data_IF_591212149123
#
_entry.id   IF_591212149123
#
_cell.length_a   1.000
_cell.length_b   1.000
_cell.length_c   1.000
_cell.angle_alpha   90.00
_cell.angle_beta   90.00
_cell.angle_gamma   90.00
#
_symmetry.space_group_name_H-M   'P 1'
#
loop_
_entity.id
_entity.type
_entity.pdbx_description
1 polymer ?
#
# COMPACT_ATOMS: atom_id res chain seq x y z
N UNK A 1 10.61 12.12 11.86
CA UNK A 1 11.24 12.84 13.40
C UNK A 1 10.18 14.27 13.87
N UNK A 2 9.56 15.14 12.41
CA UNK A 2 9.12 15.89 12.48
C UNK A 2 8.09 15.99 13.07
N UNK A 3 7.06 14.49 12.72
CA UNK A 3 5.60 13.89 13.15
C UNK A 3 5.94 13.64 14.74
N UNK A 4 7.05 12.60 15.32
CA UNK A 4 7.04 12.58 16.36
C UNK A 4 7.26 13.82 17.26
N UNK A 5 8.12 14.70 17.22
CA UNK A 5 8.24 15.88 17.32
C UNK A 5 6.86 16.60 18.04
N UNK A 6 6.17 16.68 16.78
CA UNK A 6 4.62 17.32 16.96
C UNK A 6 4.00 16.61 18.08
N UNK A 7 3.94 15.22 18.13
CA UNK A 7 2.98 14.62 18.87
C UNK A 7 3.19 15.24 20.57
N UNK A 8 4.67 15.11 20.36
CA UNK A 8 5.17 15.08 22.14
C UNK A 8 4.85 16.59 22.23
N UNK A 9 5.42 17.78 21.40
CA UNK A 9 4.75 19.18 21.98
C UNK A 9 3.07 19.51 22.42
N UNK A 10 2.41 18.81 21.27
CA UNK A 10 0.84 18.03 21.29
C UNK A 10 -0.13 17.72 22.87
N UNK A 11 1.47 17.00 23.21
CA UNK A 11 1.05 16.25 24.71
C UNK A 11 1.64 16.98 25.59
N UNK A 12 2.51 17.49 25.64
CA UNK A 12 2.91 18.84 26.34
C UNK A 12 1.97 19.94 26.84
N UNK A 13 1.16 20.73 25.89
CA UNK A 13 -0.08 21.70 25.22
C UNK A 13 -1.08 21.19 25.78
N UNK A 14 -1.06 19.83 26.09
CA UNK A 14 -2.75 18.92 26.79
C UNK A 14 -2.50 19.26 28.29
N UNK A 15 -1.28 19.01 28.42
CA UNK A 15 -1.03 19.04 30.28
C UNK A 15 -0.90 20.44 31.08
N UNK A 16 -0.84 21.60 30.11
CA UNK A 16 -0.65 23.04 30.75
C UNK A 16 -2.13 23.89 30.39
N UNK A 17 -3.06 23.45 29.30
CA UNK A 17 -4.07 24.06 29.15
C UNK A 17 -5.60 23.61 29.76
N UNK A 18 -6.45 24.51 30.56
CA UNK A 18 -7.19 24.09 30.75
C UNK A 18 -8.82 23.65 30.22
N UNK A 19 -8.06 24.65 28.83
CA UNK A 19 -9.21 23.84 27.71
C UNK A 19 -9.21 23.06 26.97
N UNK A 20 -8.41 21.64 27.01
CA UNK A 20 -8.73 20.42 26.96
C UNK A 20 -9.88 19.82 27.61
N UNK A 21 -9.72 20.15 29.27
CA UNK A 21 -10.85 19.79 30.35
C UNK A 21 -12.52 20.00 30.38
N UNK A 22 -12.36 21.33 29.73
CA UNK A 22 -13.75 22.23 28.93
C UNK A 22 -14.23 20.94 27.84
N UNK A 23 -13.29 21.20 26.91
CA UNK A 23 -13.56 19.69 26.09
C UNK A 23 -13.94 18.13 26.15
N UNK A 24 -13.31 17.88 27.21
CA UNK A 24 -13.52 16.51 27.91
C UNK A 24 -15.16 16.42 28.11
N UNK A 25 -15.71 17.93 28.35
CA UNK A 25 -17.11 17.59 29.37
C UNK A 25 -18.23 18.28 28.28
N UNK A 26 -17.82 18.17 27.16
CA UNK A 26 -18.83 18.10 25.80
C UNK A 26 -19.08 17.11 25.36
N UNK A 27 -20.14 16.53 25.84
CA UNK A 27 -20.54 15.38 25.18
C UNK A 27 -21.04 15.12 23.68
N UNK A 28 -19.64 14.43 23.30
CA UNK A 28 -18.90 14.35 22.14
C UNK A 28 -19.64 12.84 21.37
N UNK A 29 -19.68 12.60 20.22
CA UNK A 29 -19.80 11.24 19.45
C UNK A 29 -18.10 10.38 19.88
N UNK A 30 -18.33 9.81 19.82
CA UNK A 30 -17.49 8.19 20.59
C UNK A 30 -16.33 8.45 19.22
N UNK A 31 -16.76 9.08 18.39
CA UNK A 31 -15.83 9.26 17.12
C UNK A 31 -15.31 10.74 16.43
N UNK A 32 -16.25 11.58 17.43
CA UNK A 32 -15.57 13.21 16.77
C UNK A 32 -13.95 13.41 16.92
N UNK A 33 -13.79 12.87 17.66
CA UNK A 33 -11.89 13.04 17.90
C UNK A 33 -11.17 12.76 15.96
N UNK A 34 -11.81 11.51 15.54
CA UNK A 34 -11.25 11.01 14.84
C UNK A 34 -11.54 11.81 13.24
N UNK A 35 -12.77 11.99 13.34
CA UNK A 35 -13.06 13.28 12.07
C UNK A 35 -11.82 14.09 12.53
N UNK A 36 -11.82 14.98 13.09
CA UNK A 36 -11.29 16.33 13.65
C UNK A 36 -9.89 16.18 13.18
N UNK A 37 -9.32 14.65 14.21
CA UNK A 37 -7.66 13.98 13.24
C UNK A 37 -7.80 13.71 11.90
N UNK A 38 -8.81 13.34 11.03
CA UNK A 38 -8.41 13.22 10.11
C UNK A 38 -8.65 13.97 8.93
N UNK A 39 -9.09 15.81 9.26
CA UNK A 39 -9.40 16.84 8.51
C UNK A 39 -8.48 17.26 8.79
N UNK A 40 -7.73 17.21 9.82
CA UNK A 40 -5.93 18.05 9.93
C UNK A 40 -4.96 17.31 9.16
N UNK A 41 -5.10 15.98 9.01
CA UNK A 41 -4.20 15.48 8.34
C UNK A 41 -4.69 15.32 6.86
N UNK A 42 -5.81 15.51 6.97
CA UNK A 42 -6.25 15.84 5.27
C UNK A 42 -5.38 17.05 4.59
N UNK A 43 -5.78 17.89 5.72
CA UNK A 43 -5.45 19.60 5.36
C UNK A 43 -3.75 19.83 5.37
N UNK A 44 -2.83 18.58 5.91
CA UNK A 44 -2.10 19.12 6.22
C UNK A 44 -1.30 17.85 4.56
N UNK A 45 -1.97 17.17 4.09
CA UNK A 45 -1.58 16.07 3.40
C UNK A 45 -1.93 17.30 1.73
N UNK A 46 -3.09 18.09 1.61
CA UNK A 46 -3.51 18.75 0.22
C UNK A 46 -2.64 19.91 0.15
N UNK A 47 -1.97 20.37 0.97
CA UNK A 47 -1.01 21.44 1.43
C UNK A 47 0.35 21.08 0.70
N UNK A 48 0.90 19.88 0.87
CA UNK A 48 1.84 19.49 0.52
C UNK A 48 2.24 19.72 -0.83
N UNK A 49 3.27 20.46 -1.22
CA UNK A 49 3.63 21.32 -2.69
C UNK A 49 4.01 19.81 -4.00
N UNK A 50 4.04 19.15 -3.45
CA UNK A 50 3.86 17.53 -4.01
C UNK A 50 2.75 17.61 -4.75
N UNK A 51 1.55 17.45 -3.66
CA UNK A 51 0.31 16.96 -4.74
C UNK A 51 -0.02 18.14 -5.45
N UNK A 52 0.32 19.67 -4.90
CA UNK A 52 0.54 20.33 -5.82
C UNK A 52 1.09 20.55 -7.48
N UNK A 53 2.47 20.22 -7.42
CA UNK A 53 2.83 19.46 -8.32
C UNK A 53 2.84 18.29 -9.24
N UNK A 54 2.44 17.33 -8.71
CA UNK A 54 1.76 16.41 -9.13
C UNK A 54 0.32 16.98 -10.10
N UNK A 55 -0.52 17.62 -9.52
CA UNK A 55 -1.92 18.21 -10.16
C UNK A 55 -1.38 18.98 -11.63
N UNK A 56 -0.15 19.76 -11.26
CA UNK A 56 0.24 20.55 -12.28
C UNK A 56 0.80 19.56 -13.71
N UNK A 57 1.11 18.31 -13.18
CA UNK A 57 1.67 17.40 -14.50
C UNK A 57 0.37 16.78 -14.84
N UNK A 58 -0.69 16.99 -14.34
CA UNK A 58 -1.56 15.80 -14.99
C UNK A 58 -1.98 16.35 -15.87
N UNK A 59 -2.25 15.70 -17.32
CA UNK A 59 -2.66 16.27 -19.09
C UNK A 59 -3.87 17.29 -19.05
N UNK A 60 -4.44 16.85 -17.92
CA UNK A 60 -5.89 17.78 -17.72
C UNK A 60 -5.50 19.09 -17.69
N UNK A 61 -4.79 19.50 -16.36
CA UNK A 61 -4.22 20.77 -16.04
C UNK A 61 -2.83 21.38 -17.32
N UNK A 62 -2.28 20.06 -17.64
CA UNK A 62 -1.83 20.80 -18.74
C UNK A 62 -1.70 21.40 -19.79
N UNK A 63 -3.16 21.32 -20.29
CA UNK A 63 -4.04 21.24 -21.21
C UNK A 63 -4.56 22.47 -21.04
N UNK A 64 -4.92 23.07 -19.64
CA UNK A 64 -5.36 24.37 -18.89
C UNK A 64 -3.91 25.22 -19.07
N UNK A 65 -2.92 24.83 -19.16
CA UNK A 65 -1.84 26.13 -19.18
C UNK A 65 -1.38 26.29 -20.50
N UNK A 66 -2.04 25.77 -21.75
CA UNK A 66 -1.67 25.97 -23.42
C UNK A 66 -2.63 27.15 -23.90
N UNK A 67 -3.88 27.23 -22.94
CA UNK A 67 -4.94 28.22 -23.09
C UNK A 67 -4.97 29.21 -22.09
N UNK A 68 -5.27 30.27 -22.69
CA UNK A 68 -6.05 31.47 -21.95
C UNK A 68 -7.03 30.78 -20.80
N UNK A 69 -6.89 31.31 -19.22
CA UNK A 69 -7.67 30.90 -18.10
C UNK A 69 -8.67 31.24 -18.39
N UNK A 70 -9.87 30.61 -18.83
CA UNK A 70 -11.29 30.83 -18.85
C UNK A 70 -12.17 30.05 -17.97
N UNK A 71 -13.36 30.56 -18.01
CA UNK A 71 -14.32 29.97 -16.11
C UNK A 71 -14.07 29.04 -16.82
N UNK A 72 -14.22 27.99 -17.50
CA UNK A 72 -14.55 26.79 -17.58
C UNK A 72 -13.33 25.98 -16.79
N UNK A 73 -12.27 26.65 -17.35
CA UNK A 73 -11.15 25.94 -16.42
C UNK A 73 -11.00 25.69 -14.88
N UNK A 74 -11.60 27.47 -14.14
CA UNK A 74 -11.91 27.41 -13.00
C UNK A 74 -13.03 26.26 -12.35
N UNK A 75 -13.71 26.08 -12.96
CA UNK A 75 -14.79 25.06 -12.54
C UNK A 75 -14.24 23.50 -12.78
N UNK A 76 -13.70 23.47 -13.93
CA UNK A 76 -12.95 22.00 -13.68
C UNK A 76 -11.88 21.72 -12.61
N UNK A 77 -10.72 22.73 -12.53
CA UNK A 77 -10.11 22.55 -11.13
C UNK A 77 -10.72 23.01 -9.78
N UNK A 78 -11.85 23.45 -9.61
CA UNK A 78 -12.36 23.67 -8.64
C UNK A 78 -12.83 22.13 -8.11
N UNK A 79 -13.97 21.62 -9.13
CA UNK A 79 -14.49 20.11 -8.98
C UNK A 79 -13.06 19.29 -8.67
N UNK A 80 -11.83 19.42 -9.37
CA UNK A 80 -10.80 18.72 -9.02
C UNK A 80 -10.84 18.21 -7.92
N UNK A 81 -10.70 19.78 -6.83
CA UNK A 81 -10.11 19.75 -5.61
C UNK A 81 -11.38 19.37 -4.93
N UNK A 82 -12.62 19.91 -5.19
CA UNK A 82 -14.00 19.14 -4.36
C UNK A 82 -13.74 17.30 -4.60
N UNK A 83 -12.98 16.86 -5.75
CA UNK A 83 -13.34 15.31 -5.46
C UNK A 83 -12.35 14.71 -4.56
N UNK A 84 -10.80 15.42 -4.88
CA UNK A 84 -9.65 15.12 -4.14
C UNK A 84 -9.86 15.37 -2.66
N UNK A 85 -10.77 16.28 -2.32
CA UNK A 85 -10.91 16.37 -0.81
C UNK A 85 -11.70 15.21 -0.12
N UNK A 86 -12.90 15.02 -1.26
CA UNK A 86 -14.45 13.90 -0.48
C UNK A 86 -13.20 12.80 -0.12
N UNK A 87 -12.61 12.21 -1.25
CA UNK A 87 -11.55 10.95 -1.42
C UNK A 87 -10.41 10.79 -0.76
N UNK A 88 -10.00 12.16 -0.21
CA UNK A 88 -8.94 12.30 0.63
C UNK A 88 -9.71 12.60 2.34
N UNK A 89 -10.80 12.17 2.22
CA UNK A 89 -11.63 12.70 3.47
C UNK A 89 -11.91 10.98 3.89
N UNK A 90 -12.05 10.80 2.92
CA UNK A 90 -11.81 8.77 3.31
C UNK A 90 -10.80 8.13 3.76
N UNK A 91 -10.00 8.61 3.05
CA UNK A 91 -8.84 8.02 2.96
C UNK A 91 -7.62 8.34 4.48
N UNK A 92 -7.98 9.90 5.05
CA UNK A 92 -7.66 10.25 5.88
C UNK A 92 -7.97 10.03 7.74
N UNK A 93 -9.10 9.53 6.92
CA UNK A 93 -9.92 9.20 8.15
C UNK A 93 -9.70 7.30 8.48
N UNK A 94 -9.72 6.50 7.60
CA UNK A 94 -8.87 5.27 7.59
C UNK A 94 -7.49 5.32 8.14
N UNK A 95 -6.72 6.32 8.04
CA UNK A 95 -5.33 6.30 8.37
C UNK A 95 -5.59 7.16 10.14
N UNK A 96 -7.03 8.00 10.81
CA UNK A 96 -6.45 8.31 11.95
C UNK A 96 -7.35 7.22 12.87
N UNK A 97 -8.46 6.49 11.94
CA UNK A 97 -9.12 5.29 12.86
C UNK A 97 -7.91 3.87 12.85
N UNK A 98 -7.14 4.03 11.48
CA UNK A 98 -6.35 2.85 11.92
C UNK A 98 -5.44 2.86 12.93
N UNK A 99 -4.58 4.23 13.11
CA UNK A 99 -3.83 4.56 14.15
C UNK A 99 -3.92 4.31 15.94
N UNK A 100 -5.62 4.87 15.80
CA UNK A 100 -5.92 4.62 17.22
C UNK A 100 -6.41 3.42 17.43
N UNK A 101 -6.83 2.29 16.04
CA UNK A 101 -7.53 1.24 16.83
C UNK A 101 -5.69 0.47 17.24
N UNK A 102 -4.65 0.87 16.08
CA UNK A 102 -3.62 0.14 17.01
C UNK A 102 -3.42 0.71 18.53
N UNK A 103 -3.26 1.87 18.64
CA UNK A 103 -2.69 2.24 20.12
C UNK A 103 -3.79 2.19 20.64
N UNK A 104 -4.72 1.38 20.80
CA UNK A 104 -5.80 0.46 21.88
C UNK A 104 -6.06 -0.84 21.00
N UNK A 105 -4.73 -1.67 20.36
CA UNK A 105 -4.75 -2.93 20.34
C UNK A 105 -5.93 -3.65 20.02
N UNK A 106 -7.12 -2.92 18.92
CA UNK A 106 -7.99 -3.30 18.26
C UNK A 106 -7.98 -3.47 17.09
N UNK A 107 -8.21 -4.93 16.58
CA UNK A 107 -8.20 -5.14 15.19
C UNK A 107 -9.28 -4.29 14.27
N UNK A 108 -8.95 -4.18 13.13
CA UNK A 108 -9.97 -3.21 12.33
C UNK A 108 -9.76 -3.24 11.09
N UNK A 109 -10.98 -3.44 10.35
CA UNK A 109 -10.55 -2.97 8.75
C UNK A 109 -9.89 -1.69 8.37
N UNK A 110 -9.78 -0.43 8.95
CA UNK A 110 -9.19 0.49 8.97
C UNK A 110 -7.45 -0.10 9.29
N UNK A 111 -7.70 -0.38 10.75
CA UNK A 111 -5.73 -1.05 11.10
C UNK A 111 -5.71 -1.93 9.68
N UNK A 112 -5.99 -2.68 9.27
CA UNK A 112 -5.69 -3.88 8.21
C UNK A 112 -5.38 -2.76 6.78
N UNK A 113 -6.26 -1.79 6.34
CA UNK A 113 -5.73 -1.06 5.17
C UNK A 113 -4.48 -0.60 5.32
N UNK A 114 -4.28 0.61 6.83
CA UNK A 114 -3.47 0.77 6.92
C UNK A 114 -1.78 0.38 6.82
N UNK A 115 -1.88 -0.91 7.56
CA UNK A 115 -0.89 -2.18 7.26
C UNK A 115 -0.73 -2.67 6.14
N UNK A 116 -1.43 -2.50 5.43
CA UNK A 116 -1.05 -3.40 3.91
C UNK A 116 -0.71 -2.05 3.22
N UNK A 117 -1.43 -1.26 3.34
CA UNK A 117 -0.09 0.04 2.40
C UNK A 117 1.24 0.37 2.90
N UNK A 118 1.38 0.24 4.70
CA UNK A 118 2.90 0.25 5.12
C UNK A 118 3.43 -0.79 4.72
N UNK A 119 2.99 -2.72 4.76
CA UNK A 119 3.97 -3.31 4.03
C UNK A 119 4.10 -2.70 2.37
N UNK A 120 2.88 -3.00 1.81
CA UNK A 120 3.38 -2.14 0.75
C UNK A 120 4.60 -1.87 0.14
N UNK A 121 4.39 -0.72 1.01
CA UNK A 121 5.60 0.48 0.96
C UNK A 121 6.65 -0.11 1.10
N UNK A 122 6.97 -0.85 1.94
CA UNK A 122 8.32 -1.51 2.56
C UNK A 122 8.99 -2.30 1.69
N UNK A 123 8.03 -3.02 0.51
CA UNK A 123 8.77 -4.47 0.58
C UNK A 123 8.32 -3.98 -0.92
N UNK A 124 7.81 -3.16 -1.29
CA UNK A 124 8.18 -2.70 -2.92
C UNK A 124 9.36 -2.14 -2.63
N UNK A 125 10.13 -1.01 -1.68
CA UNK A 125 11.34 -0.70 -1.27
C UNK A 125 12.34 -1.73 -1.37
N UNK A 126 12.08 -2.78 -0.38
CA UNK A 126 12.68 -3.79 -0.55
C UNK A 126 13.48 -4.85 -1.79
N UNK A 127 12.18 -4.76 -2.79
CA UNK A 127 12.24 -5.50 -3.73
C UNK A 127 13.08 -4.33 -4.63
N UNK A 128 12.89 -3.48 -4.87
CA UNK A 128 13.63 -2.33 -5.61
C UNK A 128 15.22 -2.54 -5.39
N UNK A 129 15.40 -2.20 -4.17
CA UNK A 129 16.62 -2.04 -3.33
C UNK A 129 17.43 -3.68 -4.21
N UNK A 130 16.50 -4.77 -4.08
CA UNK A 130 17.26 -6.16 -4.42
C UNK A 130 18.02 -6.00 -5.86
N UNK A 131 17.23 -4.90 -6.55
CA UNK A 131 17.77 -5.00 -7.85
C UNK A 131 19.08 -4.56 -8.06
N UNK A 132 19.69 -4.04 -6.92
CA UNK A 132 21.11 -3.42 -7.07
C UNK A 132 21.20 -2.06 -7.80
N UNK A 133 22.29 -1.25 -7.23
CA UNK A 133 22.58 -0.08 -8.73
C UNK A 133 22.58 -0.33 -10.46
N UNK A 134 21.45 -1.22 -10.65
CA UNK A 134 21.51 -1.70 -11.72
C UNK A 134 21.90 -1.12 -13.00
N UNK A 135 22.71 -1.08 -14.06
CA UNK A 135 22.69 -1.17 -15.04
C UNK A 135 21.50 0.56 -16.03
N UNK A 136 22.06 1.65 -16.37
CA UNK A 136 20.40 2.43 -16.15
C UNK A 136 19.66 1.81 -17.91
N UNK A 137 18.69 1.08 -17.56
CA UNK A 137 17.76 0.66 -18.86
C UNK A 137 16.93 2.10 -18.83
N UNK A 138 17.59 2.70 -20.20
CA UNK A 138 17.45 4.03 -20.13
C UNK A 138 16.65 5.14 -19.23
N UNK A 139 18.59 5.36 -18.75
CA UNK A 139 18.29 6.57 -17.89
C UNK A 139 18.47 6.51 -17.33
N UNK A 140 17.15 5.77 -16.27
CA UNK A 140 16.31 5.93 -14.97
C UNK A 140 16.58 4.76 -14.19
N UNK A 141 17.47 4.95 -12.90
CA UNK A 141 17.00 3.39 -11.95
C UNK A 141 15.63 3.22 -11.83
N UNK A 142 14.28 3.66 -11.68
CA UNK A 142 13.19 3.96 -11.09
C UNK A 142 12.30 3.96 -12.58
N UNK A 143 11.76 2.81 -13.05
CA UNK A 143 10.86 2.83 -13.86
C UNK A 143 9.30 3.05 -12.65
N UNK A 144 8.78 4.12 -13.09
CA UNK A 144 8.37 4.63 -12.18
C UNK A 144 6.69 4.52 -11.98
N UNK A 145 6.36 4.16 -13.73
CA UNK A 145 4.84 3.65 -13.15
C UNK A 145 4.83 1.85 -13.38
N UNK A 146 5.73 1.56 -13.17
CA UNK A 146 6.05 -0.13 -12.74
C UNK A 146 6.17 -0.20 -11.17
N UNK A 147 6.41 0.58 -10.71
CA UNK A 147 7.00 0.67 -9.28
C UNK A 147 5.19 1.38 -8.64
N UNK A 148 4.84 2.22 -9.37
CA UNK A 148 3.31 2.49 -8.52
C UNK A 148 2.66 1.54 -9.02
N UNK A 149 2.17 0.74 -9.91
CA UNK A 149 1.38 -0.04 -10.13
C UNK A 149 1.84 -1.66 -9.02
N UNK A 150 3.46 -2.14 -9.21
CA UNK A 150 3.10 -3.05 -7.97
C UNK A 150 3.01 -2.46 -6.19
N UNK A 151 3.13 -1.07 -5.93
CA UNK A 151 2.59 -0.84 -5.15
C UNK A 151 1.06 -1.00 -4.69
N UNK A 152 0.28 -0.91 -5.85
CA UNK A 152 -1.19 -1.03 -5.76
C UNK A 152 -1.42 -2.89 -5.68
N UNK A 153 -0.82 -3.01 -6.40
CA UNK A 153 -0.89 -4.88 -6.21
C UNK A 153 -0.66 -5.49 -5.42
N UNK A 154 -0.06 -5.15 -4.35
CA UNK A 154 0.53 -5.48 -2.64
C UNK A 154 -0.39 -5.01 -2.08
N UNK A 155 0.04 -3.66 -2.29
CA UNK A 155 -1.62 -3.41 -1.45
C UNK A 155 -2.87 -4.32 -1.15
N UNK A 156 -3.47 -4.24 -2.22
CA UNK A 156 -4.82 -4.91 -2.46
C UNK A 156 -4.16 -6.57 -1.71
N UNK A 157 -3.21 -7.26 -2.60
CA UNK A 157 -2.61 -9.02 -2.08
C UNK A 157 -2.87 -8.57 -0.37
N UNK A 158 -2.14 -7.97 -0.01
CA UNK A 158 -1.61 -8.11 1.85
C UNK A 158 -3.11 -7.31 2.44
N UNK A 159 -4.82 -6.68 2.07
CA UNK A 159 -5.21 -6.49 2.32
C UNK A 159 -6.39 -7.97 2.00
N UNK A 160 -5.98 -8.41 1.08
CA UNK A 160 -6.81 -9.26 0.73
C UNK A 160 -6.25 -10.44 2.42
N UNK A 161 -4.89 -10.66 2.19
CA UNK A 161 -4.67 -11.60 3.16
C UNK A 161 -5.43 -11.14 4.61
N UNK A 162 -5.00 -9.74 5.11
CA UNK A 162 -6.32 -9.64 6.39
C UNK A 162 -7.44 -10.22 5.97
N UNK A 163 -8.06 -9.98 4.84
CA UNK A 163 -9.84 -10.01 4.93
C UNK A 163 -9.64 -11.61 5.28
N UNK A 164 -9.08 -12.28 4.55
CA UNK A 164 -9.51 -13.99 4.13
C UNK A 164 -8.96 -14.80 5.32
N UNK A 165 -7.72 -14.39 6.43
CA UNK A 165 -7.40 -14.60 7.34
C UNK A 165 -8.71 -14.31 8.63
N UNK A 166 -8.91 -12.88 8.74
CA UNK A 166 -9.74 -12.71 9.55
C UNK A 166 -9.36 -12.34 10.69
N UNK A 167 -7.63 -12.32 10.87
CA UNK A 167 -6.93 -12.40 12.38
C UNK A 167 -5.85 -11.45 12.35
N UNK A 168 -5.88 -10.28 12.97
CA UNK A 168 -4.97 -9.10 12.38
C UNK A 168 -3.27 -9.76 12.31
N UNK A 169 -3.05 -10.65 14.12
CA UNK A 169 -1.71 -10.85 14.31
C UNK A 169 -1.14 -11.97 13.37
N UNK A 170 -2.46 -12.95 13.27
CA UNK A 170 -1.52 -14.08 12.73
C UNK A 170 -1.43 -13.84 10.71
N UNK A 171 -2.29 -12.57 10.40
CA UNK A 171 -2.56 -12.03 8.85
C UNK A 171 -0.89 -11.40 8.85
N UNK A 172 -0.79 -10.48 9.75
CA UNK A 172 0.66 -9.98 9.79
C UNK A 172 2.16 -10.41 9.77
N UNK A 173 2.02 -11.60 10.02
CA UNK A 173 3.03 -12.46 10.45
C UNK A 173 3.39 -13.43 9.28
N UNK A 174 1.92 -13.80 8.41
CA UNK A 174 1.85 -14.39 7.10
C UNK A 174 2.08 -13.56 6.17
N UNK A 175 1.81 -12.40 5.96
CA UNK A 175 2.67 -10.79 5.29
C UNK A 175 4.22 -11.01 5.36
N UNK A 176 4.49 -10.71 6.59
CA UNK A 176 6.24 -10.93 6.71
C UNK A 176 6.65 -11.99 6.41
N UNK A 177 5.88 -12.94 6.52
CA UNK A 177 6.66 -14.14 6.17
C UNK A 177 7.29 -14.30 4.59
N UNK A 178 6.11 -14.20 3.75
CA UNK A 178 5.69 -14.17 2.43
C UNK A 178 6.65 -13.02 1.66
N UNK A 179 6.21 -11.60 2.76
CA UNK A 179 7.24 -10.59 1.80
C UNK A 179 9.10 -10.85 2.12
N UNK A 180 9.28 -11.48 3.00
CA UNK A 180 10.73 -11.64 3.22
C UNK A 180 11.45 -12.44 2.06
N UNK A 181 10.17 -13.42 2.38
CA UNK A 181 10.34 -14.87 1.38
C UNK A 181 10.76 -14.34 -0.07
N UNK A 182 9.92 -13.55 -0.37
CA UNK A 182 9.73 -13.37 -1.54
C UNK A 182 11.03 -12.44 -2.24
N UNK A 183 11.60 -11.19 -1.26
CA UNK A 183 12.19 -10.05 -1.70
C UNK A 183 13.37 -10.93 -1.63
N UNK A 184 13.99 -11.80 -0.86
CA UNK A 184 14.89 -12.73 -0.76
C UNK A 184 15.32 -13.47 -1.51
N UNK A 185 14.35 -13.98 -2.35
CA UNK A 185 14.24 -14.91 -3.49
C UNK A 185 14.34 -14.05 -4.65
N UNK A 186 14.31 -12.94 -4.97
CA UNK A 186 14.44 -11.96 -5.54
C UNK A 186 15.78 -11.69 -5.49
N UNK A 187 16.55 -10.86 -4.69
CA UNK A 187 17.75 -10.92 -4.49
C UNK A 187 18.57 -11.88 -4.57
N UNK A 188 18.46 -13.11 -4.54
CA UNK A 188 19.18 -14.45 -5.80
C UNK A 188 19.00 -14.25 -6.80
N UNK A 189 17.83 -14.31 -7.40
CA UNK A 189 17.75 -14.54 -8.42
C UNK A 189 18.09 -13.80 -9.62
N UNK A 190 18.37 -12.16 -9.06
CA UNK A 190 18.93 -11.32 -9.46
C UNK A 190 20.45 -11.50 -9.59
N UNK A 191 21.24 -12.01 -8.13
CA UNK A 191 22.76 -12.04 -8.16
C UNK A 191 23.10 -13.15 -9.27
N UNK A 192 22.51 -14.32 -9.41
CA UNK A 192 22.33 -15.23 -9.86
C UNK A 192 22.19 -15.18 -11.74
N UNK A 193 21.50 -14.11 -12.41
CA UNK A 193 20.82 -14.06 -13.15
C UNK A 193 20.68 -12.49 -13.96
N UNK A 194 21.11 -11.66 -13.34
CA UNK A 194 21.15 -10.15 -13.91
C UNK A 194 19.11 -9.84 -13.85
N UNK A 195 18.57 -10.87 -13.30
CA UNK A 195 16.52 -10.40 -13.52
C UNK A 195 15.81 -10.71 -12.15
N UNK A 196 14.97 -9.48 -12.36
CA UNK A 196 14.13 -10.08 -11.35
C UNK A 196 13.35 -11.16 -11.30
N UNK A 197 12.35 -11.88 -10.52
CA UNK A 197 11.71 -12.39 -10.28
C UNK A 197 10.52 -11.88 -11.24
N UNK A 198 10.53 -12.43 -12.64
CA UNK A 198 9.07 -12.15 -13.35
C UNK A 198 7.91 -12.78 -13.22
N UNK A 199 6.74 -12.50 -13.75
CA UNK A 199 5.13 -13.25 -13.62
C UNK A 199 5.33 -14.25 -14.22
N UNK A 200 5.86 -14.90 -15.21
CA UNK A 200 6.04 -15.93 -16.15
C UNK A 200 6.96 -17.21 -15.18
N UNK A 201 7.94 -16.29 -14.04
CA UNK A 201 8.60 -17.30 -12.90
C UNK A 201 7.79 -17.61 -12.17
N UNK A 202 6.65 -17.24 -11.39
CA UNK A 202 5.50 -18.02 -11.15
C UNK A 202 5.45 -19.63 -10.84
N UNK A 203 5.04 -19.81 -12.23
CA UNK A 203 5.27 -21.14 -13.10
C UNK A 203 6.41 -21.61 -12.41
N UNK A 204 7.45 -21.88 -12.00
CA UNK A 204 8.23 -21.98 -11.27
C UNK A 204 7.88 -21.63 -9.82
N UNK A 205 7.04 -21.47 -9.22
CA UNK A 205 7.14 -21.70 -7.97
C UNK A 205 6.12 -22.90 -7.80
N UNK A 206 5.75 -23.54 -8.70
CA UNK A 206 5.19 -24.95 -8.76
C UNK A 206 5.95 -26.02 -8.72
N UNK A 207 7.16 -25.59 -9.03
CA UNK A 207 8.38 -25.97 -9.28
C UNK A 207 9.56 -26.02 -8.23
N UNK A 208 9.51 -25.89 -7.29
CA UNK A 208 10.23 -25.20 -6.14
C UNK A 208 11.86 -25.64 -6.48
N UNK A 209 12.44 -26.92 -6.65
CA UNK A 209 13.39 -27.50 -6.92
C UNK A 209 13.81 -27.18 -7.76
N UNK A 210 13.79 -26.54 -8.60
CA UNK A 210 14.55 -25.80 -9.99
C UNK A 210 15.02 -24.28 -9.46
N UNK A 211 13.67 -23.67 -8.59
CA UNK A 211 14.65 -22.35 -8.09
C UNK A 211 15.47 -22.19 -6.69
N UNK A 212 15.38 -23.49 -5.87
CA UNK A 212 16.12 -23.59 -4.64
C UNK A 212 17.43 -24.60 -4.29
N UNK A 213 17.89 -24.95 -5.95
CA UNK A 213 19.00 -25.66 -6.50
C UNK A 213 20.18 -24.80 -6.21
N UNK A 214 20.09 -23.54 -6.39
CA UNK A 214 21.67 -22.80 -6.42
C UNK A 214 21.91 -22.45 -5.29
N UNK A 215 20.97 -22.33 -3.83
CA UNK A 215 21.09 -21.80 -3.06
C UNK A 215 21.57 -22.88 -1.71
N UNK A 216 22.59 -22.19 -0.85
CA UNK A 216 23.22 -23.30 0.49
C UNK A 216 21.92 -23.23 1.40
N UNK A 217 21.95 -24.87 1.46
CA UNK A 217 20.89 -25.34 2.17
C UNK A 217 21.00 -24.90 3.43
N UNK A 218 22.34 -24.50 4.15
CA UNK A 218 22.51 -23.89 5.72
C UNK A 218 21.70 -22.16 5.46
N UNK A 219 21.51 -21.82 4.64
CA UNK A 219 21.10 -20.34 4.17
C UNK A 219 19.73 -20.83 4.83
N UNK A 220 18.81 -21.44 4.10
CA UNK A 220 17.61 -21.40 4.22
C UNK A 220 17.16 -22.28 5.99
N UNK A 221 18.21 -22.87 6.39
CA UNK A 221 17.44 -23.22 7.82
C UNK A 221 17.70 -21.94 8.42
N UNK A 222 19.28 -21.16 8.43
CA UNK A 222 19.00 -19.87 9.40
C UNK A 222 18.11 -18.71 9.18
N UNK A 223 17.86 -18.84 8.05
CA UNK A 223 16.36 -17.85 7.50
C UNK A 223 15.09 -18.38 8.43
N UNK A 224 14.61 -19.56 8.34
CA UNK A 224 13.06 -20.16 8.29
C UNK A 224 13.57 -20.17 9.94
N UNK A 225 14.61 -20.95 11.03
CA UNK A 225 14.37 -20.85 12.03
C UNK A 225 14.48 -19.17 12.34
N UNK A 226 15.02 -18.12 12.28
CA UNK A 226 14.91 -17.00 12.33
C UNK A 226 13.50 -16.19 12.32
N UNK A 227 12.67 -16.74 11.07
CA UNK A 227 11.78 -16.30 10.92
C UNK A 227 10.40 -17.03 11.66
N UNK A 228 10.85 -18.50 11.67
CA UNK A 228 10.32 -19.09 12.28
C UNK A 228 10.04 -18.92 14.21
N UNK A 229 11.25 -18.09 14.55
CA UNK A 229 11.25 -17.72 15.97
C UNK A 229 10.49 -16.38 16.76
N UNK A 230 10.83 -15.43 15.38
CA UNK A 230 10.06 -14.07 15.27
C UNK A 230 8.58 -14.64 15.69
N UNK A 231 7.44 -15.77 14.45
CA UNK A 231 6.39 -15.98 14.20
C UNK A 231 6.05 -16.47 16.03
N UNK A 232 6.69 -17.50 16.54
CA UNK A 232 6.57 -17.87 17.36
C UNK A 232 6.07 -16.78 18.57
N UNK A 233 7.21 -16.05 18.57
CA UNK A 233 7.32 -14.95 19.84
C UNK A 233 5.54 -14.29 19.65
N UNK A 234 5.46 -13.89 17.86
CA UNK A 234 4.39 -13.26 17.96
C UNK A 234 3.26 -14.01 17.89
N UNK A 235 2.90 -15.13 17.99
CA UNK A 235 2.00 -16.41 17.82
C UNK A 235 2.03 -16.54 19.35
N UNK A 236 2.21 -16.65 19.82
CA UNK A 236 2.41 -16.92 21.75
C UNK A 236 1.72 -15.45 22.57
N UNK A 237 2.35 -14.37 21.75
CA UNK A 237 1.57 -13.20 22.52
C UNK A 237 0.65 -12.68 21.63
N UNK A 238 -0.22 -13.15 20.78
CA UNK A 238 -1.32 -13.20 19.37
C UNK A 238 -2.62 -13.23 21.13
N UNK A 239 -2.51 -13.33 21.83
CA UNK A 239 -3.55 -13.88 22.80
C UNK A 239 -3.57 -11.84 23.62
N UNK A 240 -2.46 -11.81 23.93
CA UNK A 240 -2.40 -9.89 24.38
C UNK A 240 -2.50 -8.82 23.05
N UNK A 241 -2.24 -9.59 21.97
CA UNK A 241 -2.17 -8.67 20.40
C UNK A 241 -3.20 -8.40 19.66
N UNK A 242 -4.16 -7.78 19.34
CA UNK A 242 -5.29 -7.53 18.69
C UNK A 242 -6.14 -8.94 18.31
N UNK A 243 -6.48 -9.34 19.51
CA UNK A 243 -7.29 -10.50 20.01
C UNK A 243 -9.00 -10.58 18.67
N UNK A 244 -9.41 -9.28 18.63
CA UNK A 244 -10.70 -9.56 17.81
C UNK A 244 -10.47 -9.72 16.90
N UNK A 245 -11.61 -10.18 16.10
CA UNK A 245 -11.87 -10.67 14.45
C UNK A 245 -11.57 -8.87 13.80
N UNK A 246 -11.03 -8.66 12.23
CA UNK A 246 -11.30 -7.06 11.71
C UNK A 246 -12.44 -7.11 11.23
N UNK A 247 -13.64 -7.80 11.00
CA UNK A 247 -14.36 -8.29 10.55
C UNK A 247 -15.64 -9.02 11.56
N UNK A 248 -16.67 -8.59 11.37
CA UNK A 248 -17.35 -8.80 12.69
C UNK A 248 -18.28 -10.23 12.08
N UNK A 249 -18.29 -10.56 11.00
CA UNK A 249 -19.41 -11.12 10.48
C UNK A 249 -18.65 -11.82 8.89
N UNK A 250 -19.19 -13.02 8.52
CA UNK A 250 -18.38 -13.86 7.46
C UNK A 250 -19.54 -13.64 6.37
N UNK A 251 -20.19 -13.44 6.07
CA UNK A 251 -21.22 -12.29 4.99
C UNK A 251 -20.42 -11.16 4.67
N UNK A 252 -19.99 -10.37 5.57
CA UNK A 252 -18.79 -9.11 5.38
C UNK A 252 -17.85 -9.35 4.74
N UNK A 253 -16.90 -10.45 5.00
CA UNK A 253 -15.83 -11.42 5.13
C UNK A 253 -15.76 -11.58 3.22
N UNK A 254 -16.88 -12.21 3.40
CA UNK A 254 -16.96 -12.99 1.50
C UNK A 254 -17.48 -11.75 1.13
N UNK A 255 -18.28 -11.01 1.25
CA UNK A 255 -18.08 -9.34 0.74
C UNK A 255 -17.37 -8.72 -0.18
N UNK A 256 -16.40 -8.26 1.05
CA UNK A 256 -14.93 -7.49 0.75
C UNK A 256 -14.12 -8.48 0.19
N UNK A 257 -13.99 -9.66 0.49
CA UNK A 257 -12.64 -10.42 -0.17
C UNK A 257 -13.17 -10.62 -1.93
N UNK A 258 -14.65 -10.94 -2.37
CA UNK A 258 -15.44 -10.17 -3.42
C UNK A 258 -14.91 -9.33 -4.28
N UNK A 259 -15.02 -7.96 -3.46
CA UNK A 259 -14.92 -6.19 -3.91
C UNK A 259 -13.13 -6.67 -4.23
N UNK A 260 -12.45 -6.79 -3.29
CA UNK A 260 -11.03 -6.97 -3.31
C UNK A 260 -10.47 -7.94 -4.61
N UNK A 261 -11.58 -8.57 -5.17
CA UNK A 261 -10.99 -10.07 -6.26
C UNK A 261 -11.05 -9.32 -7.63
N UNK A 262 -12.08 -8.40 -7.71
CA UNK A 262 -12.53 -7.47 -8.69
C UNK A 262 -11.73 -6.95 -9.61
N UNK A 263 -10.65 -6.33 -9.04
CA UNK A 263 -9.44 -5.64 -10.22
C UNK A 263 -8.82 -6.80 -10.42
N UNK A 264 -8.30 -7.73 -9.86
CA UNK A 264 -7.49 -8.66 -10.37
C UNK A 264 -8.19 -9.60 -11.67
N UNK A 265 -9.38 -9.85 -11.55
CA UNK A 265 -10.23 -10.65 -12.86
C UNK A 265 -10.11 -9.50 -14.01
N UNK A 266 -10.47 -7.96 -13.65
CA UNK A 266 -10.53 -7.08 -14.33
C UNK A 266 -8.68 -7.32 -15.44
N UNK A 267 -7.88 -7.02 -14.45
CA UNK A 267 -6.67 -7.10 -14.93
C UNK A 267 -6.14 -8.28 -15.77
N UNK A 268 -6.84 -9.28 -15.38
CA UNK A 268 -6.73 -10.97 -15.95
C UNK A 268 -7.46 -10.76 -17.21
N UNK A 269 -8.69 -10.04 -17.71
CA UNK A 269 -9.84 -10.13 -18.47
C UNK A 269 -8.97 -9.14 -19.51
N UNK A 270 -8.43 -7.91 -19.06
CA UNK A 270 -7.37 -7.42 -19.89
C UNK A 270 -6.27 -7.59 -20.79
N UNK A 271 -5.65 -8.65 -19.92
CA UNK A 271 -4.47 -9.36 -20.75
C UNK A 271 -4.54 -10.22 -21.84
N UNK A 272 -5.95 -11.11 -20.68
CA UNK A 272 -6.70 -12.25 -22.00
C UNK A 272 -6.90 -11.95 -23.34
N UNK A 273 -7.47 -10.00 -23.68
CA UNK A 273 -8.19 -9.50 -24.52
C UNK A 273 -6.70 -8.75 -25.53
N UNK A 274 -5.73 -10.08 -25.39
CA UNK A 274 -4.51 -9.56 -26.22
C UNK A 274 -4.41 -10.38 -27.39
N UNK A 275 -5.65 -9.88 -28.45
CA UNK A 275 -5.47 -9.86 -29.89
C UNK A 275 -4.38 -8.66 -30.28
N UNK A 276 -3.55 -9.40 -31.36
CA UNK A 276 -2.01 -8.92 -31.82
C UNK A 276 -1.13 -8.16 -30.82
N UNK A 277 -0.50 -8.42 -29.80
CA UNK A 277 -0.17 -7.94 -28.98
C UNK A 277 0.55 -6.70 -28.39
N UNK A 278 -1.23 -5.87 -28.41
CA UNK A 278 -1.27 -4.32 -28.05
C UNK A 278 -2.62 -4.57 -26.96
N UNK A 279 -2.11 -4.01 -25.57
CA UNK A 279 -3.11 -3.38 -24.45
C UNK A 279 -4.11 -2.46 -25.19
N UNK A 280 -5.47 -1.62 -25.29
CA UNK A 280 -5.82 -0.72 -25.01
C UNK A 280 -5.75 0.35 -24.55
N UNK A 281 -5.21 0.99 -25.67
CA UNK A 281 -4.37 2.39 -25.19
C UNK A 281 -5.24 3.23 -24.08
N UNK A 282 -6.45 3.06 -23.74
CA UNK A 282 -7.49 3.17 -22.75
C UNK A 282 -7.05 2.90 -21.30
N UNK A 283 -6.05 2.53 -21.03
CA UNK A 283 -5.58 1.77 -19.58
C UNK A 283 -4.47 2.29 -19.36
N UNK A 284 -4.78 3.56 -18.57
CA UNK A 284 -3.68 4.46 -18.27
C UNK A 284 -2.19 4.02 -17.49
N UNK A 285 -2.31 3.25 -16.76
CA UNK A 285 -1.43 2.23 -16.42
C UNK A 285 -0.39 0.94 -16.96
N UNK A 286 -1.57 0.23 -17.73
CA UNK A 286 -1.34 -0.83 -18.56
C UNK A 286 -0.62 -0.49 -19.66
N UNK A 287 -0.88 0.46 -20.33
CA UNK A 287 -0.91 1.64 -21.65
C UNK A 287 0.86 1.93 -21.07
N UNK A 288 1.00 2.42 -20.54
CA UNK A 288 2.43 3.17 -20.23
C UNK A 288 3.61 2.02 -20.56
N UNK A 289 2.66 0.88 -19.60
CA UNK A 289 4.07 -0.54 -19.87
C UNK A 289 3.91 -1.45 -20.78
N UNK A 290 2.79 -1.04 -21.95
CA UNK A 290 2.64 -1.77 -23.14
C UNK A 290 3.62 -0.24 -24.15
N UNK A 291 3.57 0.82 -24.08
CA UNK A 291 4.55 1.46 -24.80
C UNK A 291 5.82 1.45 -24.71
N UNK A 292 6.27 1.39 -23.79
CA UNK A 292 7.94 1.39 -23.17
C UNK A 292 8.46 -0.19 -23.70
N UNK A 293 7.79 -1.21 -23.56
CA UNK A 293 8.27 -2.47 -23.99
C UNK A 293 7.34 -3.20 -24.74
N UNK A 294 8.35 -3.86 -25.96
CA UNK A 294 7.81 -5.21 -26.67
C UNK A 294 7.71 -5.71 -26.23
N UNK A 295 7.22 -6.26 -24.99
CA UNK A 295 7.35 -7.44 -24.15
C UNK A 295 7.08 -8.56 -25.36
N UNK A 296 7.49 -9.27 -25.64
CA UNK A 296 8.22 -10.60 -25.68
C UNK A 296 7.68 -11.58 -24.28
N UNK A 297 6.41 -11.64 -24.24
CA UNK A 297 6.76 -12.51 -23.11
C UNK A 297 5.57 -14.18 -22.98
#
# INVERSE_FOLDING_TARGET
MILVILIVLLKLLRSKFKFFNRIKNLDLPVDFDNIIFSQLFLSFCLTDTKIVSLLAHTQWVMRLKETYFSEEHFWVILATVILLSLVGTGLSYLVTRGLRDFIHNRSSFALAVITSLIFAVIFNLAIQMSLGEGVPHYGTFIFQGAVDFQFVIFSLVFLLIYVLINRYTIASILILFLGVTFTYANYLKVSMRGEPILPSDLVWVLKPQTLFGFVDASFFIYFFIGLSAIGLVLFFVRKYLFSNPILPSWKWQAAISIILLSPFVMIFQLLGMRNDNKIPENVPILSVLNILHGWEI
#
